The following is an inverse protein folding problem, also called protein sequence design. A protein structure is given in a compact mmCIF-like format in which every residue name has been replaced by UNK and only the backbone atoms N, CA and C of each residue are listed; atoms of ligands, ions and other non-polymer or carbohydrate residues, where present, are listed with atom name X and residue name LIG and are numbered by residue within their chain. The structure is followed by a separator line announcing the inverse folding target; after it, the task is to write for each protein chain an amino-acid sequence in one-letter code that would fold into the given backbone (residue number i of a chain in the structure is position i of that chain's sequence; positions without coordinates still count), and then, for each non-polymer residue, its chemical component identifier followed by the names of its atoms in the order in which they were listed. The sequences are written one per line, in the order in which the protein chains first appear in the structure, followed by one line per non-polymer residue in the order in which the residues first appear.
data_IF_285337251743
#
_entry.id   IF_285337251743
#
_cell.length_a   1.000
_cell.length_b   1.000
_cell.length_c   1.000
_cell.angle_alpha   90.00
_cell.angle_beta   90.00
_cell.angle_gamma   90.00
#
_symmetry.space_group_name_H-M   'P 1'
#
loop_
_entity.id
_entity.type
_entity.pdbx_description
1 polymer ?
#
# COMPACT_ATOMS: atom_id res chain seq x y z
N UNK A 1 9.10 -33.07 -27.99
CA UNK A 1 8.30 -32.85 -26.58
C UNK A 1 9.20 -32.67 -25.69
N UNK A 2 10.72 -32.56 -25.32
CA UNK A 2 11.19 -31.53 -24.81
C UNK A 2 11.51 -29.91 -24.59
N UNK A 3 11.19 -29.69 -25.76
CA UNK A 3 11.03 -28.37 -26.24
C UNK A 3 9.61 -27.43 -25.82
N UNK A 4 9.05 -28.12 -26.01
CA UNK A 4 7.48 -27.29 -25.14
C UNK A 4 7.62 -27.60 -23.76
N UNK A 5 7.78 -28.37 -22.78
CA UNK A 5 7.90 -28.57 -21.86
C UNK A 5 9.03 -27.17 -20.96
N UNK A 6 9.97 -26.92 -21.72
CA UNK A 6 11.17 -25.84 -21.10
C UNK A 6 10.25 -24.42 -21.41
N UNK A 7 10.01 -24.71 -22.76
CA UNK A 7 8.79 -23.28 -22.98
C UNK A 7 7.47 -22.89 -22.35
N UNK A 8 7.08 -23.71 -21.51
CA UNK A 8 5.90 -23.47 -20.62
C UNK A 8 6.46 -23.18 -19.45
N UNK A 9 7.44 -24.09 -18.87
CA UNK A 9 8.80 -23.52 -17.61
C UNK A 9 8.73 -22.28 -17.68
N UNK A 10 9.94 -21.53 -19.02
CA UNK A 10 9.92 -20.35 -18.86
C UNK A 10 8.89 -19.26 -18.67
N UNK A 11 7.77 -19.62 -19.53
CA UNK A 11 6.39 -18.96 -19.51
C UNK A 11 5.54 -18.68 -17.93
N UNK A 12 6.07 -19.70 -16.91
CA UNK A 12 5.57 -19.73 -15.81
C UNK A 12 6.09 -18.66 -14.50
N UNK A 13 7.87 -19.20 -15.47
CA UNK A 13 9.03 -17.94 -14.45
C UNK A 13 8.54 -16.61 -14.51
N UNK A 14 8.55 -16.48 -15.70
CA UNK A 14 7.66 -15.07 -16.65
C UNK A 14 6.44 -14.21 -15.46
N UNK A 15 5.58 -15.05 -15.87
CA UNK A 15 4.55 -15.15 -14.53
C UNK A 15 4.65 -14.37 -13.45
N UNK A 16 5.57 -15.42 -12.75
CA UNK A 16 5.61 -15.77 -11.18
C UNK A 16 6.21 -14.24 -11.31
N UNK A 17 7.13 -13.22 -12.03
CA UNK A 17 7.92 -12.41 -11.86
C UNK A 17 6.79 -11.54 -11.71
N UNK A 18 6.61 -11.35 -13.19
CA UNK A 18 5.14 -10.28 -13.33
C UNK A 18 4.92 -9.88 -12.10
N UNK A 19 4.15 -11.04 -11.30
CA UNK A 19 3.48 -11.04 -10.12
C UNK A 19 4.06 -10.31 -8.79
N UNK A 20 5.42 -10.58 -8.92
CA UNK A 20 6.11 -9.76 -8.18
C UNK A 20 6.38 -8.89 -7.84
N UNK A 21 6.71 -7.93 -8.94
CA UNK A 21 6.55 -6.74 -9.28
C UNK A 21 5.40 -5.98 -8.97
N UNK A 22 4.31 -6.58 -9.16
CA UNK A 22 3.19 -5.63 -9.04
C UNK A 22 2.65 -5.71 -7.73
N UNK A 23 3.37 -7.37 -6.59
CA UNK A 23 3.16 -7.30 -5.18
C UNK A 23 3.00 -5.60 -4.13
N UNK A 24 1.69 -5.84 -4.21
CA UNK A 24 1.03 -4.55 -3.36
C UNK A 24 2.40 -4.82 -1.69
N UNK A 25 2.79 -3.82 -0.86
CA UNK A 25 3.70 -3.58 0.13
C UNK A 25 2.48 -4.07 1.41
N UNK A 26 1.03 -3.77 1.70
CA UNK A 26 0.23 -3.97 2.35
C UNK A 26 -0.88 -4.77 1.89
N UNK A 27 -1.07 -5.63 1.10
CA UNK A 27 -1.93 -6.40 0.34
C UNK A 27 -3.43 -6.81 1.12
N UNK A 28 -2.98 -6.74 2.63
CA UNK A 28 -4.65 -7.18 3.50
C UNK A 28 -4.89 -5.65 3.89
N UNK A 29 -4.84 -4.43 3.35
CA UNK A 29 -5.19 -3.14 3.92
C UNK A 29 -6.13 -2.62 2.34
N UNK A 30 -6.97 -2.20 2.68
CA UNK A 30 -8.36 -1.69 0.90
C UNK A 30 -8.42 -0.10 1.33
N UNK A 31 -7.61 0.47 0.50
CA UNK A 31 -7.66 1.55 0.21
C UNK A 31 -9.42 1.56 -0.19
N UNK A 32 -10.55 2.73 0.59
CA UNK A 32 -11.57 2.19 0.71
C UNK A 32 -12.50 3.58 0.80
N UNK A 33 -13.76 3.91 0.04
CA UNK A 33 -14.83 5.40 0.23
C UNK A 33 -15.22 5.15 1.65
N UNK A 34 -15.55 6.57 2.16
CA UNK A 34 -16.23 6.82 2.87
C UNK A 34 -17.69 5.82 3.39
N UNK A 35 -18.23 5.76 2.35
CA UNK A 35 -19.59 5.09 2.60
C UNK A 35 -19.09 3.26 2.25
N UNK A 36 -18.20 2.79 1.87
CA UNK A 36 -17.70 1.38 1.71
C UNK A 36 -17.77 1.22 3.29
N UNK A 37 -17.06 2.24 4.58
CA UNK A 37 -16.92 1.55 5.61
C UNK A 37 -17.96 2.01 6.98
N UNK A 38 -18.86 2.24 6.50
CA UNK A 38 -20.33 2.85 7.30
C UNK A 38 -20.78 1.49 8.09
N UNK A 39 -20.65 0.35 8.17
CA UNK A 39 -20.72 -0.85 9.15
C UNK A 39 -19.55 -1.32 9.77
N UNK A 40 -18.09 -0.28 9.38
CA UNK A 40 -17.08 -1.28 9.93
C UNK A 40 -16.53 -0.19 11.58
N UNK A 41 -15.89 -0.80 12.25
CA UNK A 41 -15.51 -0.34 13.80
C UNK A 41 -14.29 0.56 13.18
N UNK A 42 -14.52 2.10 13.69
CA UNK A 42 -13.35 3.17 13.47
C UNK A 42 -12.37 2.55 14.41
N UNK A 43 -11.07 2.98 14.31
CA UNK A 43 -9.99 2.48 14.95
C UNK A 43 -9.34 3.91 15.56
N UNK A 44 -8.98 4.24 14.34
CA UNK A 44 -8.19 5.50 14.32
C UNK A 44 -7.98 6.38 13.49
N UNK A 45 -7.64 7.90 13.50
CA UNK A 45 -7.15 9.06 12.29
C UNK A 45 -5.70 8.63 12.50
N UNK A 46 -4.74 8.46 11.57
CA UNK A 46 -3.48 8.36 11.20
C UNK A 46 -2.72 9.73 10.46
N UNK A 47 -2.00 10.00 10.96
CA UNK A 47 -1.17 11.24 9.89
C UNK A 47 0.19 10.87 10.12
N UNK A 48 0.67 11.63 8.95
CA UNK A 48 2.54 10.85 9.03
C UNK A 48 2.64 12.34 8.20
N UNK A 49 3.64 12.62 8.41
CA UNK A 49 4.77 13.92 7.47
C UNK A 49 5.69 12.92 6.73
N UNK A 50 5.73 12.95 5.65
CA UNK A 50 7.01 12.49 5.00
C UNK A 50 8.42 13.18 5.87
N UNK A 51 9.33 12.42 5.58
CA UNK A 51 10.79 12.62 6.59
C UNK A 51 11.66 14.19 5.51
N UNK A 52 11.49 15.24 5.83
CA UNK A 52 12.43 16.27 5.25
C UNK A 52 13.30 16.27 5.26
N UNK A 53 14.47 15.17 5.51
CA UNK A 53 15.83 14.87 5.90
C UNK A 53 15.87 14.12 4.42
N UNK A 54 14.74 13.10 3.78
CA UNK A 54 14.95 12.11 2.84
C UNK A 54 14.49 13.08 1.36
N UNK A 55 13.96 14.34 1.60
CA UNK A 55 13.31 15.37 0.61
C UNK A 55 14.85 15.83 0.08
N UNK A 56 15.19 15.46 -0.50
CA UNK A 56 16.64 15.57 -1.36
C UNK A 56 16.35 16.00 -3.01
N UNK A 57 16.90 17.22 -3.14
CA UNK A 57 16.78 17.89 -4.62
C UNK A 57 18.29 17.12 -5.29
N UNK A 58 17.71 16.67 -6.49
CA UNK A 58 16.45 16.93 -6.78
C UNK A 58 15.43 16.00 -6.46
N UNK A 59 14.31 16.03 -6.85
CA UNK A 59 13.21 14.93 -5.82
C UNK A 59 12.97 13.82 -6.44
N UNK A 60 13.94 13.88 -7.58
CA UNK A 60 13.91 11.68 -8.24
C UNK A 60 14.54 11.37 -6.82
N UNK A 61 15.42 11.57 -6.41
CA UNK A 61 16.07 10.48 -4.86
C UNK A 61 15.30 10.77 -3.88
N UNK A 62 14.35 11.75 -3.70
CA UNK A 62 13.79 11.09 -2.66
C UNK A 62 12.33 10.56 -2.80
N UNK A 63 12.01 9.81 -1.41
CA UNK A 63 10.72 8.83 -1.57
C UNK A 63 9.23 9.99 -1.36
N UNK A 64 8.69 10.51 -2.08
CA UNK A 64 7.75 11.57 -1.85
C UNK A 64 6.78 11.04 -1.30
N UNK A 65 6.43 9.50 -1.12
CA UNK A 65 5.25 8.85 -0.65
C UNK A 65 5.94 8.37 0.90
N UNK A 66 6.76 8.46 1.35
CA UNK A 66 6.87 7.93 2.94
C UNK A 66 6.09 8.33 4.10
N UNK A 67 5.46 9.55 3.68
CA UNK A 67 4.08 9.74 4.62
C UNK A 67 3.17 8.54 4.48
N UNK A 68 2.58 8.50 3.15
CA UNK A 68 1.50 7.14 2.47
C UNK A 68 2.11 5.76 3.27
N UNK A 69 3.42 5.04 3.21
CA UNK A 69 4.07 4.02 3.46
C UNK A 69 3.74 4.19 5.31
N UNK A 70 4.29 4.98 5.98
CA UNK A 70 4.08 5.44 7.33
C UNK A 70 2.53 5.09 8.00
N UNK A 71 2.13 5.55 7.14
CA UNK A 71 0.35 5.48 7.38
C UNK A 71 -0.29 4.49 7.31
N UNK A 72 0.32 3.19 5.93
CA UNK A 72 -0.09 1.90 5.85
C UNK A 72 0.67 0.98 7.29
N UNK A 73 1.71 1.18 6.95
CA UNK A 73 2.31 0.48 8.45
C UNK A 73 1.46 1.02 9.55
N UNK A 74 1.49 2.20 10.30
CA UNK A 74 0.35 2.04 11.15
C UNK A 74 -0.66 1.51 11.46
N UNK A 75 -1.73 1.18 10.52
CA UNK A 75 -3.04 1.01 10.15
C UNK A 75 -2.40 -0.72 10.39
N UNK A 76 -1.56 -1.38 9.70
CA UNK A 76 -1.16 -2.73 9.82
C UNK A 76 -0.72 -3.19 11.04
N UNK A 77 -0.23 -2.06 11.94
CA UNK A 77 -0.25 -2.91 13.39
C UNK A 77 -1.66 -2.99 13.76
N UNK A 78 -2.23 -1.93 13.74
CA UNK A 78 -3.71 -1.69 14.57
C UNK A 78 -4.41 -3.07 13.93
N UNK A 79 -4.19 -3.89 13.00
CA UNK A 79 -5.02 -4.77 12.52
C UNK A 79 -6.49 -4.45 12.07
N UNK A 80 -5.93 -2.97 10.98
CA UNK A 80 -6.90 -2.12 10.30
C UNK A 80 -6.96 -3.02 8.73
N UNK A 81 -8.77 -3.34 8.75
CA UNK A 81 -8.58 -3.96 6.97
C UNK A 81 -9.22 -2.88 6.07
N UNK A 82 -8.81 -1.58 6.36
CA UNK A 82 -9.96 -1.21 5.70
C UNK A 82 -9.16 0.84 6.01
N UNK A 83 -8.97 1.53 4.99
CA UNK A 83 -8.00 3.22 5.32
C UNK A 83 -9.08 3.80 4.44
N UNK A 84 -9.59 5.06 4.60
CA UNK A 84 -10.18 5.97 3.88
C UNK A 84 -8.93 7.53 3.72
N UNK A 85 -8.34 7.23 2.85
CA UNK A 85 -7.71 8.99 2.86
C UNK A 85 -8.54 9.94 2.91
N UNK A 86 -7.74 10.70 4.09
CA UNK A 86 -8.27 12.26 3.86
C UNK A 86 -7.87 13.22 3.27
N UNK A 87 -6.52 13.09 3.10
CA UNK A 87 -5.30 13.58 2.30
C UNK A 87 -4.43 12.49 1.58
N UNK A 88 -3.29 12.66 0.49
CA UNK A 88 -2.15 12.22 0.32
C UNK A 88 -1.51 12.64 -0.77
N UNK A 89 -0.35 13.67 -0.16
CA UNK A 89 0.50 14.13 -0.72
C UNK A 89 1.96 13.58 -0.48
N UNK A 90 2.90 14.40 -1.26
CA UNK A 90 4.31 13.88 -0.95
C UNK A 90 5.02 14.79 0.22
N UNK A 91 4.37 15.62 1.04
CA UNK A 91 5.02 16.04 2.19
C UNK A 91 4.34 15.06 3.25
N UNK A 92 3.21 14.56 3.08
CA UNK A 92 2.71 14.00 4.36
C UNK A 92 1.02 13.42 3.70
N UNK A 93 0.89 12.68 4.66
CA UNK A 93 -0.54 11.71 4.47
C UNK A 93 -1.56 11.30 5.54
N UNK A 94 -2.73 11.55 5.36
CA UNK A 94 -3.70 10.99 6.90
C UNK A 94 -5.10 10.66 5.97
N UNK A 95 -5.23 9.34 7.25
CA UNK A 95 -6.26 8.60 6.50
C UNK A 95 -7.06 7.81 7.91
N UNK A 96 -7.82 7.92 7.96
CA UNK A 96 -8.94 6.62 8.93
C UNK A 96 -9.20 5.27 8.64
N UNK A 97 -8.31 4.98 9.71
CA UNK A 97 -8.37 3.15 9.85
C UNK A 97 -9.46 2.09 10.33
N UNK A 98 -10.09 1.59 9.58
CA UNK A 98 -11.48 0.89 9.94
C UNK A 98 -10.68 -0.65 9.91
N UNK A 99 -11.14 -1.53 10.57
CA UNK A 99 -11.93 -2.97 10.71
C UNK A 99 -12.85 -2.77 10.38
N UNK A 100 -13.31 -3.88 9.25
CA UNK A 100 -14.44 -4.67 8.78
C UNK A 100 -14.59 -5.54 9.15
N UNK A 101 -15.59 -6.36 9.61
CA UNK A 101 -16.26 -7.67 9.43
C UNK A 101 -16.46 -8.07 7.98
N UNK A 102 -15.65 -9.32 8.27
CA UNK A 102 -16.05 -10.17 6.81
C UNK A 102 -17.51 -10.51 6.72
#
# INVERSE_FOLDING_TARGET
MLASDLTRCTILILLVFLAACTKNRFPNIVSAEEGMVNKCSYLDTISEVSDPGKMVFPAKYSNPYDGELKVLERASNMEASHIVWIYNYPIGSSASAYRCAD
#
